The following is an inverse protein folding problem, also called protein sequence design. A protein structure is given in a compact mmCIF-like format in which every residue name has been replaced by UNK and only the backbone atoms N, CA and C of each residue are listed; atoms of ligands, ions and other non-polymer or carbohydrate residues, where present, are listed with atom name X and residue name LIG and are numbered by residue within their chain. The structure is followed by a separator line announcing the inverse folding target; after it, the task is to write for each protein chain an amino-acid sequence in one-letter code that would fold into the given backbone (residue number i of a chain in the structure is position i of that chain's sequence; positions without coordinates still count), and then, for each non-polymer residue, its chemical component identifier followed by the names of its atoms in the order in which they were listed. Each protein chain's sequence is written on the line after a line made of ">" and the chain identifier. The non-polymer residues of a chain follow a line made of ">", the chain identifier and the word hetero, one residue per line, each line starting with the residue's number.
data_IF_417911213570
#
_entry.id   IF_417911213570
#
_cell.length_a   1.000
_cell.length_b   1.000
_cell.length_c   1.000
_cell.angle_alpha   90.00
_cell.angle_beta   90.00
_cell.angle_gamma   90.00
#
_symmetry.space_group_name_H-M   'P 1'
#
loop_
_entity.id
_entity.type
_entity.pdbx_description
1 polymer ?
#
# COMPACT_ATOMS: atom_id res chain seq x y z
N UNK A 1 -4.62 19.01 -6.68
CA UNK A 1 -3.69 19.08 -5.77
C UNK A 1 -3.09 17.82 -4.81
N UNK A 2 -2.45 17.14 -5.34
CA UNK A 2 -1.86 15.85 -4.94
C UNK A 2 -0.84 15.97 -4.06
N UNK A 3 -0.85 16.42 -2.71
CA UNK A 3 0.34 15.76 -1.91
C UNK A 3 0.42 14.27 -1.75
N UNK A 4 1.65 13.84 -1.86
CA UNK A 4 1.84 12.66 -1.63
C UNK A 4 2.29 12.09 -0.32
N UNK A 5 1.12 11.46 0.33
CA UNK A 5 0.98 11.06 1.88
C UNK A 5 2.95 10.92 1.50
N UNK A 6 3.51 12.06 3.01
CA UNK A 6 4.75 11.25 3.63
C UNK A 6 5.16 9.96 3.82
N UNK A 7 4.52 8.84 4.01
CA UNK A 7 5.16 7.84 3.86
C UNK A 7 5.44 7.28 2.95
N UNK A 8 4.84 7.50 1.42
CA UNK A 8 5.54 7.27 0.04
C UNK A 8 6.33 7.75 -0.07
N UNK A 9 6.77 8.85 -0.03
CA UNK A 9 8.38 9.76 0.22
C UNK A 9 9.44 9.47 0.84
N UNK A 10 8.70 8.86 1.87
CA UNK A 10 9.55 8.26 3.27
C UNK A 10 10.30 7.07 2.72
N UNK A 11 9.44 5.95 2.09
CA UNK A 11 9.59 4.42 1.61
C UNK A 11 10.69 4.67 0.94
N UNK A 12 10.52 5.73 0.09
CA UNK A 12 11.05 6.50 -1.38
C UNK A 12 12.76 6.75 -0.67
N UNK A 13 12.71 7.55 -0.01
CA UNK A 13 13.77 7.84 0.57
C UNK A 13 14.55 7.09 1.34
N UNK A 14 14.28 5.92 1.79
CA UNK A 14 15.03 5.48 2.41
C UNK A 14 15.44 4.14 0.94
N UNK A 15 14.33 3.85 0.24
CA UNK A 15 14.97 3.50 -0.94
C UNK A 15 16.01 3.85 -1.61
N UNK A 16 16.01 5.22 -1.59
CA UNK A 16 17.18 5.76 -2.71
C UNK A 16 18.90 6.16 -1.52
N UNK A 17 18.20 6.06 -0.01
CA UNK A 17 19.42 5.77 0.78
C UNK A 17 20.47 4.65 0.96
N UNK A 18 19.75 3.07 0.25
CA UNK A 18 20.32 1.79 0.46
C UNK A 18 20.40 1.52 -1.19
N UNK A 19 20.20 1.93 -1.89
CA UNK A 19 21.00 1.51 -2.94
C UNK A 19 21.68 2.55 -3.73
N UNK A 20 23.03 2.07 -4.36
CA UNK A 20 24.60 2.67 -4.86
C UNK A 20 23.50 3.38 -6.32
N UNK A 21 22.83 2.39 -7.17
CA UNK A 21 22.47 2.97 -8.61
C UNK A 21 21.10 3.87 -7.87
N UNK A 22 21.41 5.41 -8.16
CA UNK A 22 20.12 5.88 -7.42
C UNK A 22 18.92 6.43 -8.89
N UNK A 23 18.21 6.34 -8.97
CA UNK A 23 16.89 6.91 -9.21
C UNK A 23 16.51 7.89 -9.08
N UNK A 24 15.85 8.78 -9.87
CA UNK A 24 15.14 10.09 -9.61
C UNK A 24 14.24 9.96 -9.20
N UNK A 25 13.35 10.08 -8.20
CA UNK A 25 12.33 10.62 -7.87
C UNK A 25 11.95 12.09 -8.47
N UNK A 26 10.77 12.06 -9.01
CA UNK A 26 10.33 13.52 -9.88
C UNK A 26 8.52 13.73 -8.90
N UNK A 27 8.93 14.38 -8.28
CA UNK A 27 7.57 15.15 -7.45
C UNK A 27 7.19 16.62 -7.52
N UNK A 28 5.57 16.76 -8.06
CA UNK A 28 5.32 17.88 -8.83
C UNK A 28 5.55 18.86 -8.01
N UNK A 29 5.62 20.49 -8.27
CA UNK A 29 6.92 21.20 -7.95
C UNK A 29 5.98 21.84 -7.25
N UNK A 30 4.58 22.13 -6.40
CA UNK A 30 4.12 22.71 -5.06
C UNK A 30 4.82 21.56 -4.09
N UNK A 31 5.73 20.58 -4.06
CA UNK A 31 6.16 19.87 -2.92
C UNK A 31 6.72 20.66 -2.50
N UNK A 32 7.13 21.58 -1.05
CA UNK A 32 8.63 21.85 -0.84
C UNK A 32 9.58 21.16 -0.26
N UNK A 33 9.71 19.65 -0.23
CA UNK A 33 10.64 18.57 0.24
C UNK A 33 11.50 17.74 -1.03
N UNK A 34 12.37 18.63 -1.60
CA UNK A 34 13.80 18.17 -2.06
C UNK A 34 14.35 18.69 -2.73
N UNK A 35 15.27 19.56 -2.58
CA UNK A 35 16.35 20.78 -3.22
C UNK A 35 17.34 19.55 -4.09
N UNK A 36 17.11 19.38 -5.32
CA UNK A 36 18.41 18.67 -6.16
C UNK A 36 19.78 18.87 -5.43
N UNK A 37 20.41 17.68 -5.34
CA UNK A 37 21.48 17.59 -5.34
C UNK A 37 22.24 17.44 -6.82
N UNK A 38 23.82 18.06 -6.59
CA UNK A 38 24.56 17.76 -7.98
C UNK A 38 24.48 16.43 -8.48
N UNK A 39 24.40 16.90 -9.72
CA UNK A 39 25.31 15.51 -10.78
C UNK A 39 26.06 14.83 -9.88
N UNK A 40 25.48 13.30 -10.01
CA UNK A 40 26.60 12.23 -10.33
C UNK A 40 26.12 11.43 -11.10
N UNK A 41 26.75 10.94 -12.26
CA UNK A 41 26.04 10.01 -13.33
C UNK A 41 25.03 8.57 -12.56
N UNK A 42 24.04 8.90 -13.29
CA UNK A 42 23.00 8.08 -12.92
C UNK A 42 23.13 7.09 -13.47
N UNK A 43 23.72 5.81 -13.42
CA UNK A 43 23.35 4.03 -13.54
C UNK A 43 21.85 4.15 -13.18
N UNK A 44 21.02 4.00 -13.71
CA UNK A 44 19.46 3.81 -13.48
C UNK A 44 19.67 2.07 -12.49
N UNK A 45 18.42 1.76 -12.24
CA UNK A 45 17.86 0.15 -12.12
C UNK A 45 17.26 -0.37 -13.38
N UNK A 46 17.83 -1.89 -13.24
CA UNK A 46 16.51 -2.66 -14.02
C UNK A 46 15.62 -2.55 -13.15
N UNK A 47 14.38 -2.86 -13.75
CA UNK A 47 12.88 -2.76 -13.78
C UNK A 47 12.57 -3.79 -12.59
N UNK A 48 13.28 -5.07 -12.32
CA UNK A 48 13.15 -5.89 -11.55
C UNK A 48 13.69 -5.58 -10.48
N UNK A 49 14.51 -4.97 -10.36
CA UNK A 49 15.14 -4.42 -8.98
C UNK A 49 14.80 -3.54 -8.39
N UNK A 50 14.10 -2.70 -9.21
CA UNK A 50 13.26 -1.33 -8.27
C UNK A 50 12.13 -2.16 -7.72
N UNK A 51 11.30 -3.08 -9.17
CA UNK A 51 9.73 -4.01 -8.22
C UNK A 51 10.17 -4.91 -7.00
N UNK A 52 11.59 -5.44 -6.97
CA UNK A 52 11.66 -6.51 -6.08
C UNK A 52 12.53 -5.39 -4.89
N UNK A 53 12.52 -4.26 -4.53
CA UNK A 53 12.65 -3.36 -3.87
C UNK A 53 11.62 -3.04 -2.97
N UNK A 54 10.31 -1.74 -3.94
CA UNK A 54 9.35 -1.83 -3.73
C UNK A 54 8.75 -2.91 -2.94
N UNK A 55 7.98 -4.51 -3.56
CA UNK A 55 7.46 -4.95 -2.39
C UNK A 55 8.47 -5.57 -1.29
N UNK A 56 9.20 -5.29 -1.03
CA UNK A 56 10.50 -4.72 0.08
C UNK A 56 10.06 -4.38 1.45
N UNK A 57 9.67 -2.99 0.63
CA UNK A 57 9.00 -2.10 1.80
C UNK A 57 6.97 -2.33 1.94
N UNK A 58 6.22 -2.87 0.97
CA UNK A 58 5.32 -3.21 0.60
C UNK A 58 5.40 -4.57 0.41
N UNK A 59 4.86 -5.40 1.03
CA UNK A 59 4.69 -7.00 0.53
C UNK A 59 3.61 -6.90 0.09
N UNK A 60 3.23 -7.47 -1.40
CA UNK A 60 2.10 -7.67 -1.80
C UNK A 60 1.29 -9.25 -1.30
N UNK A 61 2.06 -9.76 -0.53
CA UNK A 61 1.43 -10.33 0.82
C UNK A 61 0.33 -9.31 2.25
N UNK A 62 0.37 -8.04 1.89
CA UNK A 62 -0.60 -7.70 3.07
C UNK A 62 -1.38 -6.66 2.07
N UNK A 63 -1.71 -7.04 1.00
CA UNK A 63 -2.93 -6.58 0.44
C UNK A 63 -4.10 -7.24 0.50
N UNK A 64 -5.15 -6.59 0.29
CA UNK A 64 -6.18 -6.95 0.70
C UNK A 64 -6.51 -7.53 -0.41
N UNK A 65 -7.85 -8.62 -0.39
CA UNK A 65 -7.88 -10.31 -1.51
C UNK A 65 -8.59 -9.74 -2.32
N UNK A 66 -9.09 -8.25 -2.65
CA UNK A 66 -9.78 -8.31 -3.85
C UNK A 66 -8.95 -6.91 -4.67
N UNK A 67 -7.70 -6.43 -3.98
CA UNK A 67 -6.95 -5.68 -4.61
C UNK A 67 -6.00 -6.15 -5.55
N UNK A 68 -5.78 -4.88 -6.64
CA UNK A 68 -4.88 -4.96 -7.36
C UNK A 68 -3.25 -4.44 -7.35
N UNK A 69 -2.50 -5.10 -6.47
CA UNK A 69 -1.11 -4.18 -6.31
C UNK A 69 -0.15 -5.05 -7.11
N UNK A 70 0.98 -3.96 -6.82
CA UNK A 70 2.31 -4.53 -8.00
C UNK A 70 2.37 -4.08 -9.19
N UNK A 71 3.00 -4.72 -9.97
CA UNK A 71 3.70 -4.16 -11.30
C UNK A 71 2.61 -4.07 -11.94
N UNK A 72 1.72 -3.26 -12.69
CA UNK A 72 0.80 -3.24 -13.71
C UNK A 72 0.57 -2.88 -14.99
N UNK A 73 1.90 -2.52 -15.69
CA UNK A 73 2.22 -1.98 -16.87
C UNK A 73 3.41 -2.52 -16.63
N UNK A 74 4.17 -3.17 -17.42
CA UNK A 74 5.53 -3.61 -18.20
C UNK A 74 6.28 -3.36 -19.36
N UNK A 75 6.45 -2.26 -19.98
CA UNK A 75 7.25 -2.30 -21.37
C UNK A 75 8.01 -2.76 -21.86
N UNK A 76 8.17 -3.54 -22.97
CA UNK A 76 9.06 -4.39 -23.33
C UNK A 76 10.08 -4.01 -24.45
N UNK A 77 11.03 -4.06 -24.79
CA UNK A 77 12.13 -4.78 -23.79
C UNK A 77 12.61 -4.15 -22.88
N UNK A 78 12.69 -5.45 -21.62
CA UNK A 78 13.71 -5.00 -20.89
C UNK A 78 13.81 -3.53 -20.40
N UNK A 79 13.67 -2.75 -19.20
CA UNK A 79 13.23 -1.27 -18.80
C UNK A 79 14.83 -1.18 -17.73
N UNK A 80 15.75 0.26 -18.20
CA UNK A 80 16.02 0.53 -16.85
C UNK A 80 15.82 1.98 -16.47
N UNK A 81 15.57 1.94 -15.27
CA UNK A 81 14.71 3.10 -14.83
C UNK A 81 15.56 4.24 -14.14
N UNK A 82 15.38 4.86 -14.19
CA UNK A 82 16.75 6.45 -14.49
C UNK A 82 15.96 7.40 -13.33
N UNK A 83 14.51 7.62 -13.68
CA UNK A 83 13.69 8.62 -13.14
C UNK A 83 12.48 7.87 -12.87
N UNK A 84 11.32 8.39 -11.95
CA UNK A 84 10.34 7.85 -11.74
C UNK A 84 8.88 9.21 -11.22
N UNK A 85 8.05 9.18 -11.56
CA UNK A 85 7.03 10.08 -11.05
C UNK A 85 6.13 9.06 -10.11
N UNK A 86 5.87 10.14 -8.94
CA UNK A 86 5.10 9.56 -8.16
C UNK A 86 3.14 10.79 -7.78
N UNK A 87 2.47 9.20 -7.79
CA UNK A 87 1.24 10.38 -7.85
C UNK A 87 0.39 9.17 -6.98
N UNK A 88 -0.86 9.96 -6.40
CA UNK A 88 -2.18 9.46 -5.56
C UNK A 88 -2.59 8.35 -6.52
N UNK A 89 -2.67 9.20 -7.52
CA UNK A 89 -3.74 8.87 -8.81
C UNK A 89 -3.38 9.12 -10.49
N UNK A 90 -3.52 7.30 -10.89
CA UNK A 90 -2.46 7.84 -12.41
C UNK A 90 -4.14 8.34 -13.50
N UNK A 91 -4.20 9.73 -13.59
CA UNK A 91 -4.95 10.35 -14.92
C UNK A 91 -4.27 10.25 -15.64
N UNK A 92 -4.88 10.80 -16.86
CA UNK A 92 -4.45 11.22 -18.36
C UNK A 92 -3.51 12.60 -18.11
N UNK A 93 -4.10 13.40 -17.86
CA UNK A 93 -2.90 14.51 -17.27
C UNK A 93 -1.57 14.48 -16.57
N UNK A 94 -1.57 13.03 -15.54
CA UNK A 94 -0.39 12.88 -14.72
C UNK A 94 0.51 12.16 -15.44
N UNK A 95 -0.13 11.16 -16.45
CA UNK A 95 0.75 10.44 -17.79
C UNK A 95 0.97 11.25 -18.36
N UNK A 96 0.53 12.37 -19.05
CA UNK A 96 1.24 13.59 -19.71
C UNK A 96 2.24 14.33 -19.17
N UNK A 97 1.92 14.47 -17.99
CA UNK A 97 3.26 15.22 -17.27
C UNK A 97 4.34 14.18 -16.85
N UNK A 98 4.25 12.80 -16.97
CA UNK A 98 5.35 12.07 -17.03
C UNK A 98 6.10 11.94 -17.83
N UNK A 99 5.16 11.49 -19.24
CA UNK A 99 5.63 11.52 -20.48
C UNK A 99 6.55 13.06 -21.08
N UNK A 100 5.94 14.02 -20.36
CA UNK A 100 6.79 15.48 -20.89
C UNK A 100 8.31 15.16 -19.83
N UNK A 101 7.91 14.94 -18.36
CA UNK A 101 9.13 14.89 -17.63
C UNK A 101 10.13 13.90 -17.94
N UNK A 102 9.79 12.88 -19.25
CA UNK A 102 10.78 11.77 -19.46
C UNK A 102 10.56 10.85 -18.18
N UNK A 103 9.91 10.60 -17.50
CA UNK A 103 9.80 9.13 -16.53
C UNK A 103 9.82 8.02 -17.10
N UNK A 104 10.17 6.99 -16.69
CA UNK A 104 10.96 5.77 -17.03
C UNK A 104 9.61 4.83 -16.11
N UNK A 105 9.68 5.44 -14.90
CA UNK A 105 8.39 4.65 -14.47
C UNK A 105 7.22 5.79 -13.23
N UNK A 106 5.89 5.08 -13.23
CA UNK A 106 5.04 5.29 -12.13
C UNK A 106 4.70 4.84 -11.22
N UNK A 107 5.17 5.31 -9.74
CA UNK A 107 4.44 4.84 -8.45
C UNK A 107 3.19 5.44 -8.32
N UNK A 108 2.08 4.75 -7.97
CA UNK A 108 0.79 5.29 -8.32
C UNK A 108 0.37 4.75 -7.37
N UNK A 109 -0.31 5.25 -6.28
CA UNK A 109 -0.87 4.72 -5.08
C UNK A 109 -1.80 3.84 -5.06
N UNK A 110 -3.55 4.68 -6.06
CA UNK A 110 -4.25 3.67 -6.44
C UNK A 110 -4.12 3.05 -7.77
N UNK A 111 -4.13 1.70 -7.76
CA UNK A 111 -4.34 0.67 -8.78
C UNK A 111 -5.27 1.43 -10.14
N UNK A 112 -4.76 1.78 -11.22
CA UNK A 112 -4.95 2.49 -12.36
C UNK A 112 -6.05 1.32 -12.93
N UNK A 113 -5.28 0.01 -12.86
CA UNK A 113 -6.41 -1.28 -13.46
C UNK A 113 -7.02 -2.14 -12.10
N UNK A 114 -7.86 -0.92 -11.47
CA UNK A 114 -8.48 -1.26 -10.33
C UNK A 114 -9.67 -2.94 -10.29
N UNK A 115 -10.02 -2.84 -12.00
CA UNK A 115 -10.78 -3.79 -12.28
C UNK A 115 -10.17 -4.58 -13.68
N UNK A 116 -10.11 -6.02 -14.22
CA UNK A 116 -9.94 -6.79 -15.28
C UNK A 116 -10.35 -5.67 -16.22
N UNK A 117 -9.34 -5.59 -17.12
CA UNK A 117 -9.69 -4.57 -18.70
C UNK A 117 -9.94 -6.02 -19.93
N UNK A 118 -11.14 -5.88 -20.20
CA UNK A 118 -11.39 -6.81 -20.92
C UNK A 118 -10.43 -6.69 -22.51
N UNK A 119 -10.20 -5.26 -22.70
CA UNK A 119 -9.67 -4.92 -24.12
C UNK A 119 -9.08 -3.97 -23.68
N UNK A 120 -7.59 -3.11 -24.79
CA UNK A 120 -7.19 -1.86 -24.52
C UNK A 120 -7.06 -1.93 -25.81
N UNK A 121 -7.44 -0.47 -26.13
CA UNK A 121 -7.55 0.55 -27.00
C UNK A 121 -7.10 2.42 -27.07
N UNK A 122 -6.32 2.62 -27.55
CA UNK A 122 -6.27 3.85 -27.66
C UNK A 122 -7.56 4.63 -27.91
N UNK A 123 -8.79 4.70 -28.65
CA UNK A 123 -10.18 4.97 -28.35
C UNK A 123 -10.80 4.40 -27.15
N UNK A 124 -10.37 3.90 -26.23
CA UNK A 124 -11.25 3.02 -25.73
C UNK A 124 -11.20 3.91 -24.48
N UNK A 125 -11.84 3.38 -23.18
CA UNK A 125 -11.89 3.99 -21.81
C UNK A 125 -10.87 5.10 -21.61
N UNK A 126 -11.21 6.05 -20.82
CA UNK A 126 -9.61 6.81 -19.93
C UNK A 126 -8.58 5.82 -19.56
N UNK A 127 -9.26 4.44 -18.51
CA UNK A 127 -7.73 3.67 -18.17
C UNK A 127 -7.54 3.08 -19.48
N UNK A 128 -8.35 2.39 -20.28
CA UNK A 128 -7.26 1.44 -21.36
C UNK A 128 -5.94 2.94 -21.87
N UNK A 129 -6.68 4.16 -22.46
CA UNK A 129 -5.93 5.15 -22.69
C UNK A 129 -4.73 5.61 -22.13
N UNK A 130 -4.63 5.29 -20.62
CA UNK A 130 -3.55 5.66 -20.10
C UNK A 130 -2.73 4.23 -19.75
N UNK A 131 -3.15 3.28 -20.05
CA UNK A 131 -2.30 2.10 -20.07
C UNK A 131 -1.94 1.54 -21.44
N UNK A 132 -2.67 2.29 -22.59
CA UNK A 132 -2.22 2.14 -23.93
C UNK A 132 -0.72 3.39 -24.09
N UNK A 133 -1.29 4.48 -23.86
CA UNK A 133 -0.26 5.59 -23.88
C UNK A 133 1.17 5.49 -22.85
N UNK A 134 1.23 4.50 -21.73
CA UNK A 134 2.20 4.16 -20.76
C UNK A 134 2.83 3.22 -21.55
N UNK A 135 2.37 2.10 -22.06
CA UNK A 135 3.25 1.53 -23.09
C UNK A 135 3.88 1.67 -24.07
N UNK A 136 3.58 2.92 -25.00
CA UNK A 136 3.87 3.62 -25.88
C UNK A 136 5.15 4.45 -25.74
N UNK A 137 4.73 5.10 -24.51
CA UNK A 137 5.95 5.76 -23.77
C UNK A 137 6.91 5.21 -23.08
N UNK A 138 7.20 3.73 -23.10
CA UNK A 138 8.01 3.07 -22.15
C UNK A 138 8.09 3.24 -20.93
N UNK A 139 6.73 3.98 -20.51
CA UNK A 139 6.71 3.88 -18.79
C UNK A 139 6.05 2.99 -18.12
N UNK A 140 6.90 2.20 -16.64
CA UNK A 140 6.08 1.49 -16.17
C UNK A 140 5.73 1.45 -14.77
N UNK A 141 4.55 1.12 -14.56
CA UNK A 141 3.21 1.61 -13.77
C UNK A 141 3.51 0.48 -12.37
N UNK A 142 3.34 0.86 -11.34
CA UNK A 142 3.24 0.27 -9.89
C UNK A 142 2.39 0.83 -9.00
N UNK A 143 1.82 -0.12 -7.98
CA UNK A 143 0.83 0.33 -7.29
C UNK A 143 0.98 -0.43 -6.42
N UNK A 144 1.41 -0.01 -4.93
CA UNK A 144 1.49 -0.11 -2.99
C UNK A 144 -0.13 -0.88 -2.98
N UNK A 145 -0.94 0.48 -3.19
CA UNK A 145 -1.93 0.13 -2.35
C UNK A 145 -2.40 0.10 -0.51
N UNK A 146 -3.21 -0.83 -0.92
CA UNK A 146 -3.69 -1.53 0.32
C UNK A 146 -2.15 -2.10 1.31
N UNK A 147 -1.49 -3.08 0.35
CA UNK A 147 -0.35 -3.43 0.93
C UNK A 147 0.17 -2.44 1.59
N UNK A 148 0.53 -0.76 1.08
CA UNK A 148 1.68 0.25 1.88
C UNK A 148 0.41 0.36 3.09
N UNK A 149 -0.72 0.45 3.07
CA UNK A 149 -1.89 0.53 4.15
C UNK A 149 -1.76 -0.70 5.62
N UNK A 150 -1.58 -1.58 4.82
CA UNK A 150 -0.90 -2.37 6.12
C UNK A 150 0.60 -2.38 6.67
N UNK A 151 1.45 -2.09 6.26
CA UNK A 151 2.83 -2.35 6.29
C UNK A 151 2.60 -1.41 7.34
N UNK A 152 4.03 -1.46 8.72
CA UNK A 152 4.18 -0.99 10.16
C UNK A 152 5.19 0.53 9.71
N UNK A 153 4.32 1.93 9.73
CA UNK A 153 5.28 2.93 9.68
C UNK A 153 4.84 3.22 8.17
N UNK A 154 3.83 2.76 7.59
CA UNK A 154 2.85 3.34 6.04
C UNK A 154 1.79 3.84 6.59
N UNK A 155 0.82 4.34 5.33
CA UNK A 155 0.03 5.27 5.45
C UNK A 155 -1.13 5.13 6.73
N UNK A 156 -1.97 3.94 7.27
CA UNK A 156 -2.03 4.43 8.63
C UNK A 156 -1.57 4.47 9.68
N UNK A 157 -0.36 3.93 9.81
CA UNK A 157 0.63 4.47 11.00
C UNK A 157 0.72 6.07 10.73
N UNK A 158 1.24 6.59 10.02
CA UNK A 158 1.30 8.14 9.10
C UNK A 158 0.28 9.13 9.98
N UNK A 159 -0.92 8.74 9.05
CA UNK A 159 -2.32 9.03 9.82
C UNK A 159 -2.57 8.98 11.13
N UNK A 160 -2.58 8.09 11.64
CA UNK A 160 -2.66 7.87 13.54
C UNK A 160 -1.60 9.00 14.25
N UNK A 161 -0.20 9.10 13.67
CA UNK A 161 0.69 9.95 14.06
C UNK A 161 0.10 11.34 14.27
N UNK A 162 -0.72 11.73 13.37
CA UNK A 162 -1.38 13.16 13.12
C UNK A 162 -2.19 13.64 14.18
N UNK A 163 -2.94 12.42 14.67
CA UNK A 163 -3.97 12.40 15.79
C UNK A 163 -3.74 12.59 17.51
N UNK A 164 -1.96 12.64 17.27
CA UNK A 164 -1.04 12.70 18.75
C UNK A 164 -0.96 11.33 19.41
N UNK A 165 -0.56 11.43 20.74
CA UNK A 165 0.12 10.04 21.48
C UNK A 165 -0.76 9.00 21.75
N UNK A 166 -0.81 8.20 20.79
CA UNK A 166 -1.92 6.91 20.81
C UNK A 166 -1.25 5.52 20.57
N UNK A 167 -1.90 4.38 21.44
CA UNK A 167 -1.48 3.07 21.17
C UNK A 167 -1.82 2.70 19.67
N UNK A 168 -1.29 2.36 18.53
CA UNK A 168 -2.03 2.15 17.35
C UNK A 168 -1.81 0.50 17.29
N UNK A 169 -2.75 -0.14 16.99
CA UNK A 169 -2.82 -1.29 16.17
C UNK A 169 -3.37 -1.37 14.89
N UNK A 170 -3.10 -2.82 14.46
CA UNK A 170 -4.60 -3.03 13.06
C UNK A 170 -5.73 -3.77 13.99
N UNK A 171 -6.33 -3.15 12.67
CA UNK A 171 -8.23 -3.58 13.72
C UNK A 171 -8.09 -5.20 13.35
N UNK A 172 -7.82 -5.46 11.72
CA UNK A 172 -7.45 -7.03 11.67
C UNK A 172 -5.90 -7.22 11.11
N UNK A 173 -5.95 -8.39 11.49
CA UNK A 173 -4.64 -9.09 11.06
C UNK A 173 -4.78 -9.48 9.53
N UNK A 174 -4.10 -9.28 9.01
CA UNK A 174 -3.89 -9.60 7.69
C UNK A 174 -3.70 -11.55 7.97
N UNK A 175 -4.20 -12.37 7.42
CA UNK A 175 -4.18 -13.67 7.41
C UNK A 175 -3.13 -14.30 6.19
N UNK A 176 -2.47 -14.06 6.78
CA UNK A 176 -0.81 -14.56 5.44
C UNK A 176 -1.20 -15.86 5.22
N UNK A 177 -1.83 -16.49 4.51
CA UNK A 177 -2.07 -17.76 3.50
C UNK A 177 -0.78 -18.63 3.68
N UNK A 178 0.43 -17.70 4.15
CA UNK A 178 1.73 -18.11 3.62
C UNK A 178 3.03 -18.10 4.91
N UNK A 179 2.52 -18.51 5.84
CA UNK A 179 3.15 -19.18 6.77
C UNK A 179 3.47 -20.65 6.84
N UNK A 180 4.30 -21.25 7.21
CA UNK A 180 4.53 -23.11 7.34
C UNK A 180 4.25 -23.07 8.87
N UNK A 181 4.10 -22.54 9.65
CA UNK A 181 3.80 -22.66 11.44
C UNK A 181 2.17 -21.83 11.35
N UNK A 182 1.51 -23.21 11.90
CA UNK A 182 -0.22 -23.09 12.23
C UNK A 182 -0.76 -22.26 13.38
N UNK A 183 -0.43 -21.20 13.58
CA UNK A 183 -1.56 -20.16 14.28
C UNK A 183 -2.07 -19.23 13.72
N UNK A 184 -3.31 -19.51 13.46
CA UNK A 184 -4.09 -18.38 12.48
C UNK A 184 -3.99 -17.11 13.21
N UNK A 185 -4.37 -17.46 14.63
CA UNK A 185 -5.22 -16.45 15.21
C UNK A 185 -4.90 -15.56 16.35
N UNK A 186 -4.88 -14.32 17.18
CA UNK A 186 -4.34 -13.58 18.14
C UNK A 186 -5.34 -12.97 18.69
N UNK A 187 -5.84 -12.85 20.01
CA UNK A 187 -6.55 -12.21 20.98
C UNK A 187 -6.04 -11.58 21.61
N UNK A 188 -5.78 -10.49 21.84
CA UNK A 188 -5.54 -9.54 23.07
C UNK A 188 -6.95 -9.17 23.91
N UNK A 189 -6.99 -8.42 25.20
CA UNK A 189 -7.95 -7.78 25.51
C UNK A 189 -7.60 -7.49 27.17
N UNK A 190 -8.29 -6.19 27.63
CA UNK A 190 -7.60 -5.42 28.67
C UNK A 190 -8.69 -6.38 29.71
N UNK A 191 -7.84 -6.52 30.84
CA UNK A 191 -8.20 -7.00 32.30
C UNK A 191 -8.74 -6.27 33.46
N UNK A 192 -9.48 -5.81 33.51
CA UNK A 192 -9.50 -4.86 34.80
C UNK A 192 -9.09 -4.60 36.00
N UNK A 193 -8.87 -6.33 36.81
CA UNK A 193 -8.16 -6.70 37.79
C UNK A 193 -7.52 -8.12 37.54
N UNK A 194 -6.72 -8.27 38.62
CA UNK A 194 -5.89 -9.76 38.36
C UNK A 194 -6.53 -11.16 38.64
N UNK A 195 -7.58 -10.98 39.43
CA UNK A 195 -8.44 -11.54 39.86
C UNK A 195 -9.43 -12.38 38.71
N UNK A 196 -10.22 -11.32 37.78
CA UNK A 196 -10.94 -11.51 36.22
C UNK A 196 -9.89 -12.26 35.36
N UNK A 197 -8.74 -11.48 35.47
CA UNK A 197 -7.88 -12.64 34.27
C UNK A 197 -7.48 -14.22 34.68
N UNK A 198 -7.50 -14.03 36.11
CA UNK A 198 -7.60 -15.93 36.46
C UNK A 198 -8.65 -16.78 35.94
N UNK A 199 -9.93 -16.12 36.39
CA UNK A 199 -10.58 -16.28 36.09
C UNK A 199 -11.04 -17.06 34.51
N UNK A 200 -11.15 -15.98 33.32
CA UNK A 200 -10.72 -15.69 32.14
C UNK A 200 -9.79 -17.18 31.42
N UNK A 201 -8.76 -17.00 31.90
CA UNK A 201 -7.38 -17.90 31.95
C UNK A 201 -8.08 -19.07 32.11
N UNK A 202 -8.67 -19.72 33.30
CA UNK A 202 -9.59 -21.02 33.52
C UNK A 202 -10.00 -21.42 32.28
N UNK A 203 -11.10 -20.46 31.97
CA UNK A 203 -11.80 -20.88 31.50
C UNK A 203 -11.14 -21.26 30.06
N UNK A 204 -10.53 -20.71 29.59
CA UNK A 204 -9.46 -20.92 28.19
C UNK A 204 -8.64 -21.75 27.68
N UNK A 205 -8.12 -21.91 29.51
CA UNK A 205 -7.57 -23.15 29.49
C UNK A 205 -8.44 -24.83 29.60
N UNK A 206 -9.94 -24.50 29.74
CA UNK A 206 -11.01 -25.72 29.45
C UNK A 206 -11.50 -26.20 28.27
N UNK A 207 -11.04 -24.88 27.09
CA UNK A 207 -11.36 -25.31 25.55
C UNK A 207 -10.35 -26.65 25.20
N UNK A 208 -10.67 -27.69 25.06
CA UNK A 208 -9.75 -28.86 24.80
C UNK A 208 -9.13 -28.28 22.81
N UNK A 209 -7.74 -28.16 22.84
CA UNK A 209 -7.06 -28.20 22.01
C UNK A 209 -6.81 -26.42 21.71
N UNK A 210 -6.66 -25.55 22.77
CA UNK A 210 -5.95 -24.67 22.58
C UNK A 210 -5.06 -24.60 23.48
N UNK A 211 -3.89 -23.90 23.41
CA UNK A 211 -2.78 -23.13 24.13
C UNK A 211 -2.95 -21.59 24.75
N UNK A 212 -2.99 -21.93 25.83
CA UNK A 212 -3.18 -19.89 26.05
C UNK A 212 -2.10 -19.71 27.09
N UNK A 213 -2.22 -18.17 26.27
CA UNK A 213 -0.31 -17.50 27.16
C UNK A 213 -0.82 -15.89 27.40
N UNK A 214 -0.63 -15.44 28.37
CA UNK A 214 -1.47 -14.36 28.89
C UNK A 214 -0.38 -13.15 28.88
N UNK A 215 -0.86 -12.00 28.67
CA UNK A 215 -0.27 -10.07 29.19
C UNK A 215 -1.27 -9.60 29.13
N UNK A 216 -0.89 -8.55 30.15
CA UNK A 216 -1.75 -7.57 30.48
C UNK A 216 -1.37 -6.23 30.45
N UNK A 217 -2.18 -5.57 29.75
CA UNK A 217 -2.38 -4.19 29.46
C UNK A 217 -3.99 -3.14 29.24
N UNK A 218 -3.98 -2.02 29.73
CA UNK A 218 -5.44 -1.79 29.85
C UNK A 218 -5.62 -0.66 29.00
N UNK A 219 -6.56 0.19 27.88
CA UNK A 219 -6.79 0.91 26.94
C UNK A 219 -8.56 1.09 26.94
N UNK A 220 -9.48 2.20 27.15
CA UNK A 220 -8.87 3.94 26.47
C UNK A 220 -8.90 4.03 24.62
N UNK A 221 -9.32 3.58 24.10
CA UNK A 221 -9.19 3.50 22.63
C UNK A 221 -10.33 4.19 21.71
N UNK A 222 -9.70 5.25 21.10
CA UNK A 222 -10.73 5.64 19.67
C UNK A 222 -10.60 4.43 18.26
N UNK A 223 -10.88 4.67 17.84
CA UNK A 223 -10.88 3.28 16.20
C UNK A 223 -11.05 4.35 15.17
N UNK A 224 -10.15 4.18 14.05
CA UNK A 224 -10.50 4.82 12.81
C UNK A 224 -10.21 4.11 12.08
N UNK A 225 -10.79 4.02 10.74
CA UNK A 225 -11.13 3.71 9.85
C UNK A 225 -10.78 4.12 8.65
N UNK A 226 -9.67 3.67 7.49
CA UNK A 226 -9.29 4.18 6.51
C UNK A 226 -10.04 3.43 5.33
N UNK A 227 -10.98 3.20 4.85
CA UNK A 227 -11.64 2.95 3.64
C UNK A 227 -12.36 4.00 2.50
N UNK A 228 -11.90 3.51 1.35
CA UNK A 228 -12.49 4.30 0.21
C UNK A 228 -14.34 3.86 0.22
N UNK A 229 -14.99 5.14 0.37
CA UNK A 229 -16.28 4.88 0.30
C UNK A 229 -16.71 3.73 -0.92
N UNK A 230 -17.33 2.58 -0.59
CA UNK A 230 -17.87 1.96 -2.33
C UNK A 230 -18.60 2.73 -3.03
N UNK A 231 -18.71 2.57 -4.18
CA UNK A 231 -18.99 3.17 -4.92
C UNK A 231 -20.81 3.19 -4.89
N UNK A 232 -21.63 4.51 -5.23
CA UNK A 232 -22.83 4.06 -4.79
C UNK A 232 -23.81 3.28 -5.94
N UNK A 233 -24.58 2.19 -5.55
CA UNK A 233 -25.85 1.10 -6.75
C UNK A 233 -24.59 0.32 -7.11
N UNK A 234 -25.25 -0.86 -6.45
CA UNK A 234 -26.64 -1.10 -6.41
C UNK A 234 -27.18 -2.13 -5.38
N UNK A 235 -28.39 -1.97 -4.56
CA UNK A 235 -29.08 -2.49 -3.92
C UNK A 235 -30.55 -2.22 -4.23
N UNK A 236 -31.55 -2.92 -3.20
CA UNK A 236 -31.51 -4.69 -2.96
C UNK A 236 -32.35 -5.32 -4.14
N UNK A 237 -33.08 -6.69 -3.92
CA UNK A 237 -34.01 -7.31 -2.57
C UNK A 237 -33.08 -8.66 -2.09
N UNK A 238 -33.33 -9.22 -1.02
CA UNK A 238 -34.26 -9.33 -0.33
C UNK A 238 -33.87 -9.77 0.91
N UNK A 239 -34.50 -9.77 2.21
CA UNK A 239 -34.22 -10.40 3.55
C UNK A 239 -33.34 -11.58 3.58
N UNK A 240 -33.35 -12.26 4.72
CA UNK A 240 -33.59 -12.16 6.07
C UNK A 240 -32.92 -11.81 7.16
N UNK A 241 -33.72 -11.82 8.82
CA UNK A 241 -33.29 -11.38 9.84
C UNK A 241 -32.50 -12.27 10.75
N UNK A 242 -31.64 -12.12 11.44
CA UNK A 242 -31.38 -12.30 12.98
C UNK A 242 -31.42 -11.08 14.05
N UNK A 243 -32.06 -10.63 14.79
CA UNK A 243 -31.79 -9.82 15.54
C UNK A 243 -30.29 -8.49 15.83
#
# INVERSE_FOLDING_TARGET
>A
MLLLLPPISRCLSAFSLRNSNRVRCLVHPSSPILRPRNSRTHSGMELRAVVSALEKLAPPSLAESWDNVGLLVEPSPPLIVRSMLLTNDLTEAVLEEALAKKADFILSYHPPIFKALKRLRSTGGWKERVIVKALEGRVAVYSPHTACDCVSGGVNDWLAKAIGPASVSPLSHSLSAQFPGAWAHRLEFSVGSETDLGSILAELNSLQGAAVHSHTASVTRLRLHMSEATPPCVSPPVTNMAF
#
